data_IF_316232110469
#
_entry.id   IF_316232110469
#
_cell.length_a   1.000
_cell.length_b   1.000
_cell.length_c   1.000
_cell.angle_alpha   90.00
_cell.angle_beta   90.00
_cell.angle_gamma   90.00
#
_symmetry.space_group_name_H-M   'P 1'
#
loop_
_entity.id
_entity.type
_entity.pdbx_description
1 polymer ?
#
# COMPACT_ATOMS: atom_id res chain seq x y z
N UNK A 1 -7.76 9.78 -1.81
CA UNK A 1 -9.23 9.33 -0.44
C UNK A 1 -8.36 9.08 1.09
N UNK A 2 -9.57 9.49 1.64
CA UNK A 2 -9.32 9.50 3.46
C UNK A 2 -9.09 8.21 3.67
N UNK A 3 -7.85 8.05 4.78
CA UNK A 3 -7.23 6.94 5.18
C UNK A 3 -8.77 6.11 6.07
N UNK A 4 -8.89 4.73 5.74
CA UNK A 4 -10.17 3.91 6.22
C UNK A 4 -9.32 3.09 6.74
N UNK A 5 -10.05 2.64 7.64
CA UNK A 5 -9.22 0.90 8.32
C UNK A 5 -9.87 0.04 7.87
N UNK A 6 -9.33 -0.76 7.14
CA UNK A 6 -9.92 -2.25 6.50
C UNK A 6 -9.40 -3.61 7.39
N UNK A 7 -8.43 -3.07 8.25
CA UNK A 7 -7.84 -4.15 9.11
C UNK A 7 -8.69 -4.89 10.25
N UNK A 8 -9.24 -4.14 10.91
CA UNK A 8 -10.24 -4.30 11.64
C UNK A 8 -10.11 -3.31 12.75
N UNK A 9 -11.08 -3.37 13.74
CA UNK A 9 -10.87 -1.99 14.83
C UNK A 9 -9.72 -2.98 15.89
N UNK A 10 -8.69 -3.63 16.08
CA UNK A 10 -8.34 -3.96 17.05
C UNK A 10 -6.37 -3.90 16.29
N UNK A 11 -6.42 -3.68 15.22
CA UNK A 11 -5.48 -3.16 14.16
C UNK A 11 -5.10 -1.21 14.28
N UNK A 12 -4.07 -1.16 15.12
CA UNK A 12 -3.54 0.46 15.43
C UNK A 12 -3.02 0.94 14.09
N UNK A 13 -3.26 1.82 13.78
CA UNK A 13 -2.73 2.53 12.74
C UNK A 13 -1.06 2.96 13.30
N UNK A 14 -0.10 2.63 11.72
CA UNK A 14 1.25 3.08 13.11
C UNK A 14 2.00 3.96 11.63
N UNK A 15 1.84 4.08 10.33
CA UNK A 15 2.49 4.66 9.61
C UNK A 15 1.75 5.02 7.91
N UNK A 16 1.94 6.10 7.50
CA UNK A 16 1.79 5.49 5.87
C UNK A 16 3.18 5.91 5.00
N UNK A 17 3.06 5.31 3.84
CA UNK A 17 4.39 5.58 2.98
C UNK A 17 3.65 5.88 1.90
N UNK A 18 4.46 7.12 1.42
CA UNK A 18 3.86 7.49 -0.23
C UNK A 18 4.54 6.47 -1.06
N UNK A 19 3.39 6.23 -2.29
CA UNK A 19 3.77 6.29 -3.41
C UNK A 19 4.16 7.08 -4.38
N UNK A 20 5.65 6.74 -4.84
CA UNK A 20 5.77 7.86 -5.70
C UNK A 20 5.59 7.90 -7.11
N UNK A 21 5.31 8.96 -8.17
CA UNK A 21 5.13 8.25 -9.23
C UNK A 21 6.05 8.64 -9.95
N UNK A 22 6.25 7.20 -11.46
CA UNK A 22 7.61 7.04 -11.69
C UNK A 22 8.23 8.85 -12.49
N UNK A 23 7.18 9.17 -13.21
CA UNK A 23 7.46 10.79 -13.53
C UNK A 23 7.68 11.82 -13.08
N UNK A 24 9.05 13.01 -13.03
CA UNK A 24 8.84 14.08 -12.88
C UNK A 24 7.91 14.83 -13.02
N UNK A 25 7.33 15.79 -11.99
CA UNK A 25 8.19 15.92 -10.96
C UNK A 25 7.67 15.05 -9.43
N UNK A 26 7.73 13.56 -10.04
CA UNK A 26 7.34 12.56 -8.73
C UNK A 26 6.54 12.73 -8.08
N UNK A 27 5.27 13.16 -7.79
CA UNK A 27 4.13 13.77 -6.76
C UNK A 27 3.52 12.66 -6.59
N UNK A 28 3.35 12.42 -5.25
CA UNK A 28 2.43 11.15 -4.23
C UNK A 28 1.37 11.01 -5.27
N UNK A 29 1.33 9.98 -5.61
CA UNK A 29 0.30 9.33 -6.30
C UNK A 29 -0.92 8.83 -5.59
N UNK A 30 0.00 7.81 -4.56
CA UNK A 30 -1.08 6.72 -3.33
C UNK A 30 0.03 6.62 -2.03
N UNK A 31 -0.98 5.80 -1.10
CA UNK A 31 -0.10 5.75 -0.17
C UNK A 31 -0.44 4.31 0.53
N UNK A 32 0.54 3.42 0.80
CA UNK A 32 0.46 1.88 1.72
C UNK A 32 0.47 2.62 3.28
N UNK A 33 -0.45 2.20 3.79
CA UNK A 33 -1.14 2.19 5.35
C UNK A 33 -0.85 1.18 6.18
N UNK A 34 0.14 1.39 6.72
CA UNK A 34 0.22 -0.32 7.76
C UNK A 34 -0.35 0.21 9.21
N UNK A 35 -0.84 -0.98 9.84
CA UNK A 35 -1.65 -0.92 11.13
C UNK A 35 -0.76 -2.95 11.69
N UNK A 36 -0.80 -2.71 12.82
CA UNK A 36 -0.28 -3.53 14.15
C UNK A 36 -1.50 -3.84 14.51
N UNK A 37 -1.55 -5.51 15.54
CA UNK A 37 -2.56 -5.68 16.17
C UNK A 37 -1.27 -6.29 17.04
N UNK A 38 -0.57 -5.88 18.32
CA UNK A 38 -0.02 -6.47 19.08
C UNK A 38 -0.46 -7.44 19.96
N UNK A 39 -1.81 -7.65 20.50
CA UNK A 39 -2.21 -9.26 20.80
C UNK A 39 -1.99 -10.12 19.84
N UNK A 40 -2.02 -9.77 19.06
CA UNK A 40 -1.54 -11.30 18.00
C UNK A 40 -0.30 -11.25 16.29
N UNK A 41 0.36 -10.71 17.14
CA UNK A 41 1.22 -10.38 16.00
C UNK A 41 1.46 -9.45 14.63
N UNK A 42 0.48 -9.47 14.04
CA UNK A 42 -0.08 -9.59 12.36
C UNK A 42 0.06 -7.89 12.16
N UNK A 43 0.85 -7.56 11.07
CA UNK A 43 0.67 -6.85 10.58
C UNK A 43 -0.56 -6.55 9.55
N UNK A 44 -0.75 -5.65 9.16
CA UNK A 44 -2.00 -5.08 8.12
C UNK A 44 -1.54 -3.87 7.18
N UNK A 45 -1.57 -4.27 5.86
CA UNK A 45 -1.23 -2.83 4.77
C UNK A 45 -2.54 -3.14 3.84
N UNK A 46 -2.71 -1.78 3.93
CA UNK A 46 -3.74 -1.12 2.61
C UNK A 46 -3.14 -0.31 1.61
N UNK A 47 -3.57 -0.37 0.24
CA UNK A 47 -2.63 0.20 -0.38
C UNK A 47 -3.81 1.14 -1.06
N UNK A 48 -3.93 2.58 -1.28
CA UNK A 48 -5.45 3.76 -1.60
C UNK A 48 -4.42 4.60 -2.64
N UNK A 49 -5.19 5.38 -3.35
CA UNK A 49 -5.51 6.42 -4.07
C UNK A 49 -4.87 7.58 -3.97
N UNK A 50 -4.62 8.74 -4.14
CA UNK A 50 -4.39 10.17 -3.99
C UNK A 50 -5.15 11.02 -4.69
N UNK A 51 -6.93 10.86 -4.40
CA UNK A 51 -7.14 11.43 -5.44
C UNK A 51 -7.08 12.89 -5.39
N UNK A 52 -6.61 13.95 -5.03
CA UNK A 52 -6.12 15.01 -4.55
C UNK A 52 -5.54 15.23 -5.93
N UNK A 53 -4.73 14.39 -6.19
CA UNK A 53 -3.40 14.23 -7.24
C UNK A 53 -3.89 13.39 -8.90
N UNK A 54 -4.53 12.08 -8.15
CA UNK A 54 -4.76 11.09 -9.18
C UNK A 54 -6.42 11.08 -9.89
N UNK A 55 -6.69 11.70 -11.01
CA UNK A 55 -7.63 11.80 -11.59
C UNK A 55 -8.63 10.91 -12.01
N UNK A 56 -8.37 9.47 -11.12
CA UNK A 56 -9.10 8.11 -11.30
C UNK A 56 -8.36 7.24 -11.38
N UNK A 57 -7.47 6.13 -10.40
CA UNK A 57 -6.56 5.00 -10.34
C UNK A 57 -7.66 3.92 -11.26
N UNK A 58 -7.49 3.17 -11.80
CA UNK A 58 -7.65 2.07 -12.96
C UNK A 58 -6.62 0.58 -12.26
N UNK A 59 -5.90 0.53 -11.33
CA UNK A 59 -5.27 -0.23 -11.01
C UNK A 59 -4.29 0.05 -9.75
N UNK A 60 -4.66 -0.85 -8.89
CA UNK A 60 -4.26 -0.11 -7.32
C UNK A 60 -3.29 -1.76 -6.92
N UNK A 61 -2.06 -1.78 -6.59
CA UNK A 61 -2.01 -3.06 -6.17
C UNK A 61 -0.95 -2.65 -4.25
N UNK A 62 -1.59 -3.51 -3.53
CA UNK A 62 -0.69 -3.96 -2.35
C UNK A 62 0.24 -4.99 -2.35
N UNK A 63 0.96 -4.85 -1.38
CA UNK A 63 1.80 -5.90 -1.10
C UNK A 63 2.31 -6.20 0.18
N UNK A 64 2.97 -6.81 0.84
CA UNK A 64 3.22 -7.20 2.42
C UNK A 64 4.25 -8.71 2.56
N UNK A 65 4.69 -8.86 2.45
CA UNK A 65 5.80 -9.95 3.07
C UNK A 65 6.49 -9.36 4.38
N UNK A 66 6.95 -10.37 5.19
CA UNK A 66 7.70 -10.48 6.22
C UNK A 66 9.36 -10.58 5.17
N UNK A 67 10.32 -9.23 6.30
CA UNK A 67 11.22 -9.17 5.29
C UNK A 67 12.40 -10.54 5.49
N UNK A 68 13.22 -10.14 5.00
CA UNK A 68 14.07 -11.33 4.20
C UNK A 68 13.12 -12.49 3.49
N UNK A 69 12.08 -12.79 3.37
CA UNK A 69 11.19 -13.52 2.68
C UNK A 69 11.13 -13.26 1.12
N UNK A 70 11.47 -14.60 0.15
CA UNK A 70 11.61 -13.98 -1.16
C UNK A 70 10.26 -14.04 -1.69
N UNK A 71 9.28 -14.52 -0.98
CA UNK A 71 7.55 -14.24 -1.01
C UNK A 71 7.06 -13.45 -0.81
N UNK A 72 6.22 -12.47 -1.91
CA UNK A 72 5.09 -11.52 -1.39
C UNK A 72 4.03 -12.06 -1.58
N UNK A 73 2.84 -11.73 -0.78
CA UNK A 73 1.47 -11.13 -0.95
C UNK A 73 1.41 -9.77 -1.41
N UNK A 74 0.36 -10.06 -2.64
CA UNK A 74 0.17 -9.18 -3.25
C UNK A 74 -1.43 -9.79 -3.64
N UNK A 75 -1.78 -7.73 -3.36
CA UNK A 75 -3.57 -7.96 -3.55
C UNK A 75 -3.86 -6.66 -4.91
N UNK A 76 -4.17 -7.31 -5.76
CA UNK A 76 -4.70 -6.19 -7.22
C UNK A 76 -3.61 -6.31 -8.22
N UNK A 77 -2.90 -7.47 -8.16
CA UNK A 77 -2.16 -8.36 -9.66
C UNK A 77 -3.25 -8.27 -10.79
N UNK A 78 -4.53 -8.96 -10.57
CA UNK A 78 -5.30 -9.33 -11.19
C UNK A 78 -6.65 -8.83 -11.16
N UNK A 79 -6.58 -7.49 -10.60
CA UNK A 79 -7.96 -6.77 -10.54
C UNK A 79 -7.62 -5.59 -10.33
N UNK A 80 -8.72 -4.87 -11.24
CA UNK A 80 -8.61 -3.39 -11.72
C UNK A 80 -9.15 -2.67 -10.62
N UNK A 81 -8.61 -2.63 -9.15
CA UNK A 81 -8.80 -1.81 -8.00
C UNK A 81 -8.58 -0.64 -8.54
N UNK A 82 -9.80 0.26 -8.31
CA UNK A 82 -9.94 1.70 -8.31
C UNK A 82 -9.82 2.77 -7.05
N UNK A 83 -10.27 2.40 -5.89
CA UNK A 83 -9.99 2.47 -4.79
C UNK A 83 -9.30 2.29 -3.55
N UNK A 84 -8.53 1.46 -3.57
CA UNK A 84 -7.69 0.74 -2.77
C UNK A 84 -7.94 -0.77 -3.10
N UNK A 85 -6.59 -1.81 -2.46
CA UNK A 85 -5.88 -2.91 -2.01
C UNK A 85 -5.91 -2.88 -1.04
N UNK A 86 -6.06 -4.45 -0.60
CA UNK A 86 -5.64 -4.85 0.26
C UNK A 86 -7.44 -5.42 1.12
N UNK A 87 -7.50 -5.45 2.19
CA UNK A 87 -6.14 -5.56 3.25
C UNK A 87 -5.25 -7.02 3.30
N UNK A 88 -4.00 -6.43 3.52
CA UNK A 88 -3.34 -8.31 2.93
C UNK A 88 -2.34 -8.30 4.90
N UNK A 89 -2.33 -9.00 5.21
CA UNK A 89 -1.95 -9.69 6.45
C UNK A 89 -0.68 -10.35 6.77
N UNK A 90 0.40 -10.14 7.54
CA UNK A 90 1.22 -11.30 7.64
C UNK A 90 1.59 -10.90 9.28
N UNK A 91 2.38 -11.74 10.18
CA UNK A 91 2.50 -12.75 10.79
C UNK A 91 4.14 -12.34 11.12
N UNK A 92 4.08 -11.15 12.11
CA UNK A 92 6.08 -11.08 12.43
C UNK A 92 5.80 -10.37 13.33
N UNK A 93 5.69 -11.07 14.45
CA UNK A 93 6.18 -11.08 15.88
C UNK A 93 7.77 -10.73 16.46
N UNK A 94 8.14 -10.16 16.59
CA UNK A 94 9.99 -10.23 16.90
C UNK A 94 10.65 -10.13 15.57
N UNK A 95 9.72 -9.68 14.22
CA UNK A 95 10.34 -9.42 12.88
C UNK A 95 10.49 -8.34 12.22
N UNK A 96 10.76 -8.06 11.25
CA UNK A 96 10.37 -7.02 10.40
C UNK A 96 9.39 -7.40 8.96
N UNK A 97 8.56 -6.53 8.74
CA UNK A 97 8.16 -6.40 7.09
C UNK A 97 8.84 -5.38 6.13
N UNK A 98 8.44 -5.83 4.91
CA UNK A 98 8.56 -5.25 4.00
C UNK A 98 7.54 -4.75 3.54
N UNK A 99 6.84 -3.69 2.56
CA UNK A 99 5.77 -3.17 2.03
C UNK A 99 5.88 -2.84 0.44
N UNK A 100 4.98 -3.17 -0.11
CA UNK A 100 4.65 -2.58 -1.57
C UNK A 100 3.82 -2.37 -2.50
N UNK A 101 3.76 -1.20 -2.91
CA UNK A 101 2.46 -0.31 -3.79
C UNK A 101 2.93 -0.20 -4.78
N UNK A 102 2.17 -0.30 -6.01
CA UNK A 102 1.72 0.03 -7.07
C UNK A 102 0.15 0.69 -7.68
N UNK A 103 0.64 1.85 -8.38
CA UNK A 103 -1.11 2.45 -8.50
C UNK A 103 -0.71 3.12 -10.20
N UNK A 104 -1.53 2.48 -11.24
CA UNK A 104 -1.67 3.18 -12.62
C UNK A 104 -3.21 4.14 -12.03
N UNK A 105 -3.69 5.19 -13.08
CA UNK A 105 -4.10 6.02 -13.06
C UNK A 105 -4.31 6.59 -14.36
N UNK A 106 -5.39 7.25 -14.56
CA UNK A 106 -5.56 8.10 -15.80
C UNK A 106 -5.80 9.50 -15.33
N UNK A 107 -4.83 10.37 -15.92
CA UNK A 107 -5.47 11.59 -15.69
C UNK A 107 -6.22 12.54 -16.83
N UNK A 108 -7.16 13.62 -16.65
CA UNK A 108 -8.05 14.25 -17.26
C UNK A 108 -7.44 14.73 -18.28
N UNK A 109 -5.91 14.96 -18.50
CA UNK A 109 -5.45 16.13 -19.36
C UNK A 109 -4.25 15.52 -19.79
N UNK A 110 -3.06 14.83 -18.83
CA UNK A 110 -1.80 14.59 -19.52
C UNK A 110 -1.58 13.42 -19.83
N UNK A 111 -2.69 12.52 -19.66
CA UNK A 111 -1.68 11.39 -19.92
C UNK A 111 -1.87 10.25 -18.55
N UNK A 112 -1.86 8.59 -18.95
CA UNK A 112 -1.54 7.63 -18.27
C UNK A 112 -0.41 7.40 -17.50
N UNK A 113 -0.75 7.73 -15.63
CA UNK A 113 0.69 7.75 -15.11
C UNK A 113 0.71 6.75 -14.08
N UNK A 114 1.56 6.43 -13.43
CA UNK A 114 1.80 5.21 -12.65
C UNK A 114 3.00 5.17 -11.58
N UNK A 115 3.09 5.19 -10.63
CA UNK A 115 3.94 4.97 -9.42
C UNK A 115 4.42 3.43 -8.80
N UNK A 116 5.17 3.00 -8.38
CA UNK A 116 5.56 1.48 -7.85
C UNK A 116 6.87 2.39 -6.62
N UNK A 117 6.11 1.54 -5.42
CA UNK A 117 7.70 1.72 -4.18
C UNK A 117 7.49 0.53 -3.61
N UNK A 118 9.05 0.12 -3.22
CA UNK A 118 9.21 -0.74 -2.13
C UNK A 118 9.67 0.11 -1.19
N UNK A 119 9.50 -0.60 0.36
CA UNK A 119 10.16 -0.32 1.34
C UNK A 119 10.71 -1.50 2.34
N UNK A 120 11.50 -1.43 2.61
CA UNK A 120 11.92 -3.06 3.45
C UNK A 120 11.99 -2.33 5.01
N UNK A 121 11.86 -3.01 5.93
CA UNK A 121 11.98 -3.39 7.44
C UNK A 121 10.79 -2.29 7.62
N UNK A 122 9.74 -2.35 7.42
CA UNK A 122 9.07 -1.36 7.64
C UNK A 122 8.53 -1.13 8.89
N UNK A 123 8.28 -1.97 9.40
CA UNK A 123 7.50 -2.23 10.83
C UNK A 123 8.49 -2.84 11.60
N UNK A 124 8.88 -3.48 12.76
CA UNK A 124 9.83 -4.63 13.73
C UNK A 124 8.61 -4.77 14.63
N UNK A 125 7.50 -5.79 14.53
CA UNK A 125 6.73 -6.18 15.56
C UNK A 125 6.82 -6.68 17.07
#
# INVERSE_FOLDING_TARGET
MSRVNYCGSSYGFLKSWAIKDGWYPNPTVGYIDVYYNSSNGNNCVITRANDGEVGGANHIIAGLRKSGSSTWKLDGNNSNYTSYAGPLYVYAAGSCIDIYGELNYTSGGTGAGGGRTVYEDVHCG
#
